data_IF_889113231570
#
_entry.id   IF_889113231570
#
_cell.length_a   1.000
_cell.length_b   1.000
_cell.length_c   1.000
_cell.angle_alpha   90.00
_cell.angle_beta   90.00
_cell.angle_gamma   90.00
#
_symmetry.space_group_name_H-M   'P 1'
#
loop_
_entity.id
_entity.type
_entity.pdbx_description
1 polymer ?
#
# COMPACT_ATOMS: atom_id res chain seq x y z
N UNK A 1 39.83 35.57 -68.31
CA UNK A 1 41.45 34.78 -67.88
C UNK A 1 40.57 35.04 -66.02
N UNK A 2 40.40 34.10 -65.76
CA UNK A 2 40.45 33.78 -64.63
C UNK A 2 40.60 35.17 -62.89
N UNK A 3 39.32 34.36 -62.36
CA UNK A 3 39.70 34.41 -60.34
C UNK A 3 39.75 36.20 -60.14
N UNK A 4 39.78 36.42 -58.32
CA UNK A 4 38.82 35.54 -57.44
C UNK A 4 37.56 35.76 -56.86
N UNK A 5 36.86 35.22 -56.47
CA UNK A 5 35.88 35.26 -55.50
C UNK A 5 36.57 35.49 -53.32
N UNK A 6 36.00 36.38 -52.92
CA UNK A 6 35.85 36.82 -51.62
C UNK A 6 34.74 36.53 -50.96
N UNK A 7 33.78 35.57 -50.39
CA UNK A 7 32.87 35.67 -49.96
C UNK A 7 33.33 35.89 -48.59
N UNK A 8 32.65 36.98 -47.67
CA UNK A 8 33.31 37.29 -46.22
C UNK A 8 32.43 35.91 -45.11
N UNK A 9 33.63 35.27 -44.52
CA UNK A 9 33.26 34.25 -43.72
C UNK A 9 32.82 34.92 -42.26
N UNK A 10 31.85 35.82 -42.39
CA UNK A 10 30.94 36.40 -41.24
C UNK A 10 30.40 35.53 -40.36
N UNK A 11 29.72 33.86 -40.59
CA UNK A 11 28.78 33.44 -40.56
C UNK A 11 29.37 31.48 -39.26
N UNK A 12 30.26 31.83 -39.48
CA UNK A 12 30.74 30.40 -38.61
C UNK A 12 31.03 30.82 -37.52
N UNK A 13 31.46 32.22 -36.73
CA UNK A 13 32.22 32.13 -35.76
C UNK A 13 31.14 31.91 -34.25
N UNK A 14 29.91 32.67 -34.40
CA UNK A 14 28.83 32.72 -33.53
C UNK A 14 28.44 30.77 -33.67
N UNK A 15 28.20 30.67 -34.78
CA UNK A 15 27.38 29.18 -34.63
C UNK A 15 28.62 28.09 -33.86
N UNK A 16 29.89 28.37 -34.19
CA UNK A 16 31.21 27.69 -33.13
C UNK A 16 31.30 27.82 -32.00
N UNK A 17 31.02 29.28 -31.01
CA UNK A 17 30.98 29.62 -30.33
C UNK A 17 29.16 28.86 -29.33
N UNK A 18 28.29 28.73 -30.55
CA UNK A 18 27.02 28.36 -29.41
C UNK A 18 27.42 26.89 -29.64
N UNK A 19 28.41 25.57 -30.28
CA UNK A 19 28.35 24.53 -29.85
C UNK A 19 29.54 24.11 -28.89
N UNK A 20 30.05 25.37 -29.14
CA UNK A 20 31.31 24.80 -27.64
C UNK A 20 30.52 25.49 -26.41
N UNK A 21 29.71 26.35 -25.78
CA UNK A 21 28.83 26.77 -25.18
C UNK A 21 27.81 25.39 -24.64
N UNK A 22 27.31 24.89 -25.69
CA UNK A 22 26.29 23.51 -25.65
C UNK A 22 27.21 22.25 -25.33
N UNK A 23 28.34 21.87 -26.18
CA UNK A 23 29.34 21.14 -25.41
C UNK A 23 29.79 21.28 -24.42
N UNK A 24 30.33 22.36 -23.46
CA UNK A 24 30.38 22.36 -22.39
C UNK A 24 29.06 22.70 -21.34
N UNK A 25 28.14 22.93 -21.89
CA UNK A 25 27.03 22.91 -20.78
C UNK A 25 26.68 20.98 -20.70
N UNK A 26 26.60 20.32 -22.12
CA UNK A 26 26.29 18.87 -22.23
C UNK A 26 27.10 18.33 -21.07
N UNK A 27 28.53 18.64 -21.45
CA UNK A 27 29.58 17.95 -20.79
C UNK A 27 29.25 18.06 -19.08
N UNK A 28 29.18 19.43 -18.96
CA UNK A 28 29.05 20.00 -17.26
C UNK A 28 27.79 18.75 -17.13
N UNK A 29 26.57 18.65 -17.24
CA UNK A 29 25.32 17.96 -17.22
C UNK A 29 25.52 16.36 -17.13
N UNK A 30 26.52 16.16 -18.01
CA UNK A 30 26.79 15.15 -18.14
C UNK A 30 27.95 14.33 -16.46
N UNK A 31 28.36 15.32 -16.13
CA UNK A 31 29.51 15.18 -14.82
C UNK A 31 28.94 15.30 -13.91
N UNK A 32 27.96 16.28 -13.97
CA UNK A 32 27.16 17.14 -12.62
C UNK A 32 25.69 15.92 -12.52
N UNK A 33 25.61 15.05 -13.56
CA UNK A 33 24.41 14.74 -13.67
C UNK A 33 23.98 13.74 -12.78
N UNK A 34 24.96 12.81 -12.94
CA UNK A 34 25.12 11.40 -11.51
C UNK A 34 25.04 11.95 -9.92
N UNK A 35 25.76 12.98 -9.74
CA UNK A 35 25.94 13.91 -8.88
C UNK A 35 25.03 14.60 -8.57
N UNK A 36 23.87 15.12 -9.09
CA UNK A 36 23.09 15.90 -8.71
C UNK A 36 21.78 14.86 -8.55
N UNK A 37 21.74 13.80 -9.64
CA UNK A 37 20.55 12.60 -9.48
C UNK A 37 20.86 12.17 -8.31
N UNK A 38 22.11 11.89 -7.19
CA UNK A 38 22.70 11.28 -5.94
C UNK A 38 22.22 12.07 -4.81
N UNK A 39 21.97 13.73 -5.01
CA UNK A 39 22.15 14.87 -3.93
C UNK A 39 20.78 14.97 -4.06
N UNK A 40 19.64 15.63 -4.91
CA UNK A 40 18.59 16.47 -5.22
C UNK A 40 18.21 15.00 -6.32
N UNK A 41 17.59 14.17 -6.01
CA UNK A 41 16.78 13.64 -6.67
C UNK A 41 15.50 13.78 -7.53
N UNK A 42 14.73 14.67 -6.59
CA UNK A 42 13.24 15.16 -7.09
C UNK A 42 13.83 16.50 -8.20
N UNK A 43 15.11 17.84 -7.97
CA UNK A 43 15.26 18.62 -8.42
C UNK A 43 15.81 18.20 -9.84
N UNK A 44 16.98 16.92 -9.75
CA UNK A 44 17.27 16.18 -10.82
C UNK A 44 16.38 15.91 -11.67
N UNK A 45 15.53 15.21 -11.19
CA UNK A 45 13.99 14.94 -12.20
C UNK A 45 13.47 15.96 -12.78
N UNK A 46 12.51 16.73 -11.89
CA UNK A 46 11.74 17.97 -12.65
C UNK A 46 12.65 18.88 -13.42
N UNK A 47 14.10 19.03 -13.28
CA UNK A 47 14.58 20.21 -14.14
C UNK A 47 15.18 19.19 -15.62
N UNK A 48 15.66 18.04 -15.50
CA UNK A 48 16.24 17.29 -16.52
C UNK A 48 15.61 15.91 -16.90
N UNK A 49 15.21 15.45 -15.82
CA UNK A 49 14.74 13.67 -16.09
C UNK A 49 13.64 13.68 -17.01
N UNK A 50 12.26 14.82 -16.48
CA UNK A 50 10.87 15.02 -16.52
C UNK A 50 11.07 15.79 -18.48
N UNK A 51 11.34 16.74 -18.72
CA UNK A 51 11.77 17.21 -19.88
C UNK A 51 12.01 15.97 -20.92
N UNK A 52 13.16 15.30 -20.38
CA UNK A 52 13.42 14.26 -21.40
C UNK A 52 12.82 13.13 -21.90
N UNK A 53 12.08 12.43 -20.55
CA UNK A 53 10.87 11.69 -20.80
C UNK A 53 9.68 12.24 -21.44
N UNK A 54 9.12 13.42 -21.36
CA UNK A 54 8.26 14.42 -21.84
C UNK A 54 8.55 13.97 -23.56
N UNK A 55 9.68 14.38 -23.98
CA UNK A 55 10.59 14.47 -25.52
C UNK A 55 10.41 13.15 -26.22
N UNK A 56 10.86 11.94 -24.81
CA UNK A 56 10.97 10.27 -25.47
C UNK A 56 9.21 10.09 -25.39
N UNK A 57 8.57 10.14 -24.87
CA UNK A 57 6.80 9.33 -24.92
C UNK A 57 6.49 10.08 -26.08
N UNK A 58 6.83 11.66 -26.47
CA UNK A 58 6.37 12.12 -27.44
C UNK A 58 6.85 11.83 -29.14
N UNK A 59 8.71 11.27 -29.04
CA UNK A 59 8.97 10.71 -29.81
C UNK A 59 8.58 9.10 -30.57
N UNK A 60 8.54 8.41 -29.14
CA UNK A 60 8.14 7.14 -29.98
C UNK A 60 6.40 6.61 -29.24
N UNK A 61 5.70 7.85 -29.19
CA UNK A 61 4.25 7.66 -28.99
C UNK A 61 3.36 6.22 -29.77
N UNK A 62 3.92 6.95 -31.64
CA UNK A 62 3.28 6.19 -32.56
C UNK A 62 3.89 5.31 -33.01
N UNK A 63 4.97 4.83 -33.00
CA UNK A 63 5.53 4.01 -33.18
C UNK A 63 5.77 2.46 -32.00
N UNK A 64 5.39 2.90 -30.78
CA UNK A 64 5.08 2.06 -30.08
C UNK A 64 4.00 1.55 -29.86
N UNK A 65 2.79 2.54 -29.76
CA UNK A 65 1.46 1.91 -29.84
C UNK A 65 1.47 1.10 -31.33
N UNK A 66 1.89 1.32 -32.46
CA UNK A 66 1.74 0.76 -33.91
C UNK A 66 2.41 -0.84 -32.92
N UNK A 67 3.76 -0.89 -32.61
CA UNK A 67 4.32 -1.80 -32.25
C UNK A 67 3.56 -2.74 -31.11
N UNK A 68 3.07 -2.11 -30.36
CA UNK A 68 2.22 -2.98 -29.43
C UNK A 68 1.06 -3.12 -30.06
N UNK A 69 0.22 -3.15 -31.32
CA UNK A 69 -0.49 -3.89 -31.24
C UNK A 69 -2.06 -2.62 -30.98
N UNK A 70 -1.75 -1.42 -30.34
CA UNK A 70 -2.95 -0.49 -30.14
C UNK A 70 -3.23 0.29 -31.09
N UNK A 71 -2.61 0.44 -32.48
CA UNK A 71 -3.17 1.21 -33.34
C UNK A 71 -4.03 0.79 -34.42
N UNK A 72 -5.10 0.89 -34.84
CA UNK A 72 -6.30 0.80 -35.45
C UNK A 72 -5.99 1.12 -36.92
N UNK A 73 -5.98 0.26 -37.76
CA UNK A 73 -6.20 0.82 -39.05
C UNK A 73 -7.56 0.08 -39.86
N UNK A 74 -8.65 0.97 -39.54
CA UNK A 74 -9.91 0.70 -40.23
C UNK A 74 -9.85 0.99 -41.65
N UNK A 75 -8.88 1.28 -42.84
CA UNK A 75 -9.03 1.87 -44.19
C UNK A 75 -7.82 1.47 -44.44
N UNK A 76 -6.66 0.45 -44.45
CA UNK A 76 -5.99 0.00 -44.66
C UNK A 76 -6.70 -1.40 -45.56
N UNK A 77 -7.17 -2.47 -44.45
CA UNK A 77 -8.35 -3.46 -44.99
C UNK A 77 -9.67 -3.16 -46.39
N UNK A 78 -9.57 -2.12 -46.13
CA UNK A 78 -10.94 -1.72 -47.07
C UNK A 78 -10.21 -1.25 -48.48
N UNK A 79 -9.21 -0.89 -48.49
CA UNK A 79 -8.35 -0.14 -49.58
C UNK A 79 -7.31 -1.40 -50.20
N UNK A 80 -7.05 -2.45 -49.60
CA UNK A 80 -6.78 -3.49 -49.68
C UNK A 80 -7.82 -4.49 -50.47
N UNK A 81 -9.00 -4.45 -50.03
CA UNK A 81 -9.72 -5.57 -50.69
C UNK A 81 -10.82 -4.61 -52.15
N UNK A 82 -10.46 -3.04 -52.04
CA UNK A 82 -11.26 -2.45 -53.12
C UNK A 82 -10.04 -2.19 -54.25
N UNK A 83 -8.63 -2.87 -54.17
CA UNK A 83 -8.00 -2.76 -55.25
C UNK A 83 -7.48 -1.11 -55.66
N UNK A 84 -7.43 -0.08 -54.85
CA UNK A 84 -6.72 0.85 -55.26
C UNK A 84 -5.78 1.16 -54.70
N UNK A 85 -4.92 0.32 -54.57
CA UNK A 85 -3.31 0.61 -54.08
C UNK A 85 -3.13 0.46 -55.78
N UNK A 86 -3.10 1.67 -56.72
CA UNK A 86 -2.40 2.04 -58.43
C UNK A 86 -2.09 2.72 -58.09
N UNK A 87 -2.30 4.21 -56.93
CA UNK A 87 -1.51 5.13 -57.94
C UNK A 87 -0.74 6.17 -56.67
N UNK A 88 0.58 5.18 -55.89
CA UNK A 88 1.40 5.73 -55.29
C UNK A 88 1.10 6.70 -54.05
N UNK A 89 -0.11 6.57 -53.60
CA UNK A 89 -0.77 7.19 -52.06
C UNK A 89 0.35 6.00 -51.45
N UNK A 90 0.88 7.06 -50.38
CA UNK A 90 1.18 6.31 -48.95
C UNK A 90 0.02 5.57 -48.25
N UNK A 91 -0.13 4.26 -48.04
CA UNK A 91 -0.53 3.40 -47.35
C UNK A 91 -0.84 4.20 -45.56
N UNK A 92 -2.76 4.32 -45.64
CA UNK A 92 -3.00 4.96 -44.49
C UNK A 92 -2.85 5.09 -43.41
N UNK A 93 -2.04 6.12 -42.49
CA UNK A 93 -1.35 5.70 -41.63
C UNK A 93 -2.39 5.40 -40.07
N UNK A 94 -1.84 4.53 -39.04
CA UNK A 94 -3.06 3.65 -38.22
C UNK A 94 -3.03 4.75 -37.42
N UNK A 95 -4.56 4.54 -37.32
CA UNK A 95 -5.03 5.54 -35.94
C UNK A 95 -4.15 5.20 -34.53
N UNK A 96 -3.41 5.51 -33.95
CA UNK A 96 -3.21 6.13 -32.80
C UNK A 96 -4.31 6.64 -31.17
N UNK A 97 -4.22 6.21 -30.31
CA UNK A 97 -4.97 6.31 -29.42
C UNK A 97 -4.36 7.87 -28.51
N UNK A 98 -4.83 9.09 -28.54
CA UNK A 98 -5.09 9.99 -28.22
C UNK A 98 -4.40 9.75 -26.86
N UNK A 99 -3.36 11.09 -26.73
CA UNK A 99 -2.78 10.82 -24.89
C UNK A 99 -2.93 12.57 -24.25
N UNK A 100 -3.28 13.19 -23.52
CA UNK A 100 -3.60 13.98 -22.96
C UNK A 100 -2.07 14.41 -22.39
N UNK A 101 -2.64 15.40 -21.75
CA UNK A 101 -0.94 16.82 -21.11
C UNK A 101 -0.20 16.16 -20.17
N UNK A 102 1.12 15.67 -20.34
CA UNK A 102 1.63 14.57 -19.25
C UNK A 102 1.87 15.79 -17.96
N UNK A 103 1.50 15.30 -17.11
CA UNK A 103 1.66 15.99 -15.48
C UNK A 103 3.17 15.12 -14.82
N UNK A 104 3.34 16.63 -14.65
CA UNK A 104 5.03 15.77 -13.49
C UNK A 104 4.60 15.08 -11.93
N UNK A 105 4.88 14.58 -11.43
CA UNK A 105 4.92 14.22 -10.47
C UNK A 105 6.71 14.07 -9.61
N UNK A 106 6.73 14.08 -8.58
CA UNK A 106 8.22 14.40 -7.42
C UNK A 106 8.94 12.99 -8.06
N UNK A 107 8.48 11.26 -8.54
CA UNK A 107 9.51 10.38 -9.16
C UNK A 107 9.07 10.14 -9.96
N UNK A 108 8.09 10.77 -11.23
CA UNK A 108 7.48 10.50 -12.83
C UNK A 108 6.78 10.99 -12.96
N UNK A 109 5.83 10.90 -13.81
CA UNK A 109 4.63 11.91 -14.74
C UNK A 109 3.47 10.69 -14.56
N UNK A 110 2.21 11.57 -15.03
CA UNK A 110 1.20 10.79 -15.67
C UNK A 110 0.26 11.45 -16.42
N UNK A 111 -0.10 10.57 -17.48
CA UNK A 111 -1.37 11.16 -18.23
C UNK A 111 -2.42 10.24 -18.93
N UNK A 112 -3.90 11.19 -19.67
CA UNK A 112 -4.90 9.67 -19.72
C UNK A 112 -5.05 9.81 -21.07
N UNK A 113 -5.40 8.55 -21.10
CA UNK A 113 -5.58 8.03 -23.02
C UNK A 113 -6.77 7.79 -23.12
N UNK A 114 -7.35 8.40 -24.45
CA UNK A 114 -8.58 8.19 -25.02
C UNK A 114 -8.53 6.92 -25.61
N UNK A 115 -9.28 5.54 -25.28
CA UNK A 115 -8.95 3.88 -26.22
C UNK A 115 -9.64 4.39 -27.61
N UNK A 116 -9.27 3.69 -28.44
CA UNK A 116 -10.07 3.40 -29.69
C UNK A 116 -11.10 2.33 -29.53
N UNK A 117 -12.24 2.42 -30.42
CA UNK A 117 -13.36 1.22 -30.33
C UNK A 117 -12.69 -0.17 -30.66
N UNK A 118 -12.92 -1.22 -29.60
CA UNK A 118 -12.83 -2.45 -29.77
C UNK A 118 -11.23 -2.46 -28.74
N UNK A 119 -10.69 -1.91 -28.24
CA UNK A 119 -9.39 -1.72 -27.24
C UNK A 119 -10.40 -1.79 -25.84
N UNK A 120 -9.40 -2.46 -25.06
CA UNK A 120 -9.79 -2.34 -23.71
C UNK A 120 -8.69 -2.15 -22.90
N UNK A 121 -8.84 -1.78 -21.75
CA UNK A 121 -7.88 -1.56 -20.66
C UNK A 121 -6.08 -2.29 -20.87
N UNK A 122 -6.92 -3.62 -20.60
CA UNK A 122 -5.74 -4.67 -20.10
C UNK A 122 -5.06 -4.79 -22.22
N UNK A 123 -5.21 -4.29 -22.83
CA UNK A 123 -4.19 -4.05 -24.29
C UNK A 123 -3.24 -3.21 -24.00
N UNK A 124 -3.40 -2.18 -23.11
CA UNK A 124 -2.89 -0.87 -22.58
C UNK A 124 -1.72 -1.28 -21.25
N UNK A 125 -2.18 -2.57 -20.64
CA UNK A 125 -1.19 -3.04 -19.58
C UNK A 125 -0.19 -3.95 -20.00
N UNK A 126 -0.84 -4.82 -20.73
CA UNK A 126 0.14 -5.28 -21.70
C UNK A 126 1.25 -4.66 -22.35
N UNK A 127 0.98 -3.92 -22.97
CA UNK A 127 1.89 -2.63 -23.61
C UNK A 127 2.82 -2.03 -22.35
N UNK A 128 2.95 -2.28 -21.07
CA UNK A 128 2.85 -1.39 -20.09
C UNK A 128 4.74 -1.49 -20.15
N UNK A 129 5.08 -2.75 -19.97
CA UNK A 129 6.23 -2.80 -20.10
C UNK A 129 7.56 -2.11 -21.12
N UNK A 130 6.71 -2.15 -22.79
CA UNK A 130 7.29 -1.65 -23.72
C UNK A 130 7.54 0.28 -23.67
N UNK A 131 6.57 0.16 -22.69
CA UNK A 131 6.58 1.90 -22.51
C UNK A 131 7.33 2.25 -21.59
N UNK A 132 7.58 1.45 -20.00
CA UNK A 132 8.58 1.47 -19.50
C UNK A 132 10.07 1.92 -20.09
N UNK A 133 10.30 0.89 -21.21
CA UNK A 133 11.59 0.67 -21.75
C UNK A 133 12.22 2.07 -22.40
N UNK A 134 10.92 1.95 -23.40
CA UNK A 134 11.02 3.15 -24.46
C UNK A 134 10.96 4.54 -23.94
N UNK A 135 10.42 5.04 -22.53
CA UNK A 135 10.07 6.17 -21.99
C UNK A 135 11.81 5.95 -20.91
N UNK A 136 12.29 4.88 -20.87
CA UNK A 136 13.36 5.15 -20.07
C UNK A 136 13.20 5.62 -18.46
N UNK A 137 11.96 5.07 -18.43
CA UNK A 137 11.55 5.09 -16.60
C UNK A 137 11.63 3.99 -16.25
N UNK A 138 11.34 3.27 -14.76
CA UNK A 138 11.40 2.22 -13.78
C UNK A 138 10.09 1.39 -14.22
N UNK A 139 8.82 2.05 -14.42
CA UNK A 139 7.78 1.35 -14.54
C UNK A 139 6.82 2.26 -15.30
N UNK A 140 5.88 1.37 -15.58
CA UNK A 140 4.06 2.20 -16.37
C UNK A 140 3.40 1.44 -15.75
N UNK A 141 2.51 1.88 -15.14
CA UNK A 141 1.45 1.32 -14.68
C UNK A 141 0.08 2.13 -15.56
N UNK A 142 -1.23 1.20 -15.90
CA UNK A 142 -1.91 1.57 -16.52
C UNK A 142 -2.83 1.24 -15.30
N UNK A 143 -3.82 2.30 -15.44
CA UNK A 143 -5.67 1.96 -14.58
C UNK A 143 -6.75 2.38 -15.64
N UNK A 144 -7.89 1.52 -15.45
CA UNK A 144 -8.95 2.53 -15.61
C UNK A 144 -9.67 3.85 -15.04
N UNK A 145 -10.07 4.91 -15.96
CA UNK A 145 -10.39 6.02 -15.37
C UNK A 145 -11.81 6.42 -15.24
N UNK A 146 -12.25 5.94 -16.77
CA UNK A 146 -13.50 5.56 -16.52
C UNK A 146 -13.80 5.12 -17.90
N UNK A 147 -15.20 4.95 -18.36
CA UNK A 147 -15.37 4.00 -19.56
C UNK A 147 -14.54 4.68 -20.95
N UNK A 148 -13.70 3.59 -21.79
CA UNK A 148 -12.98 4.49 -22.64
C UNK A 148 -11.54 5.37 -22.46
N UNK A 149 -11.43 5.43 -21.00
CA UNK A 149 -10.40 6.49 -20.69
C UNK A 149 -9.26 5.74 -19.57
N UNK A 150 -8.22 5.41 -20.18
CA UNK A 150 -7.07 4.95 -19.25
C UNK A 150 -6.23 6.36 -18.27
N UNK A 151 -5.65 5.64 -17.48
CA UNK A 151 -4.67 6.44 -16.77
C UNK A 151 -3.18 5.82 -16.95
N UNK A 152 -2.48 6.80 -17.08
CA UNK A 152 -1.53 5.74 -17.44
C UNK A 152 0.08 6.85 -16.51
N UNK A 153 0.55 6.16 -16.02
CA UNK A 153 1.53 6.44 -14.87
C UNK A 153 2.96 6.03 -14.81
N UNK A 154 3.78 6.66 -14.55
CA UNK A 154 4.96 6.35 -14.90
C UNK A 154 6.09 6.99 -13.94
N UNK A 155 7.17 5.46 -13.59
CA UNK A 155 7.80 5.74 -12.39
C UNK A 155 9.30 6.15 -12.84
N UNK A 156 9.64 6.82 -12.42
CA UNK A 156 11.05 7.26 -13.02
C UNK A 156 12.44 6.43 -11.88
N UNK A 157 12.23 6.41 -10.75
CA UNK A 157 12.80 6.28 -9.68
C UNK A 157 11.48 4.97 -9.42
N UNK A 158 12.12 3.49 -8.33
CA UNK A 158 11.60 2.76 -7.56
C UNK A 158 10.84 3.30 -6.42
N UNK A 159 9.55 3.57 -6.37
CA UNK A 159 9.21 4.58 -5.26
C UNK A 159 8.70 3.56 -4.08
N UNK A 160 9.75 2.63 -4.40
CA UNK A 160 9.52 1.17 -3.45
C UNK A 160 10.96 1.28 -2.41
N UNK A 161 11.92 1.76 -3.35
CA UNK A 161 13.28 1.81 -3.06
C UNK A 161 13.40 2.44 -1.26
N UNK A 162 12.84 3.56 -1.12
CA UNK A 162 12.84 4.55 0.28
C UNK A 162 11.75 5.06 0.01
N UNK A 163 10.56 4.48 0.88
CA UNK A 163 8.97 5.13 0.55
C UNK A 163 9.17 6.32 1.90
N UNK A 164 9.17 7.04 1.67
CA UNK A 164 9.45 8.19 2.62
C UNK A 164 7.80 8.38 3.39
N UNK A 165 8.06 8.51 4.53
CA UNK A 165 7.01 8.76 5.52
C UNK A 165 6.41 10.11 5.73
N UNK A 166 4.89 10.15 4.99
CA UNK A 166 4.47 11.42 4.89
C UNK A 166 4.30 11.97 6.21
N UNK A 167 4.71 13.55 6.46
CA UNK A 167 4.49 14.06 7.49
C UNK A 167 2.43 13.85 7.13
N UNK A 168 2.10 13.69 8.49
CA UNK A 168 0.49 13.25 8.60
C UNK A 168 -0.17 15.00 9.38
N UNK A 169 -0.44 15.43 8.50
CA UNK A 169 -1.25 16.70 8.55
C UNK A 169 -2.76 16.74 9.12
N UNK A 170 -3.01 17.23 10.44
CA UNK A 170 -4.33 17.40 10.82
C UNK A 170 -4.76 16.38 11.58
N UNK A 171 -5.86 16.31 12.77
CA UNK A 171 -6.65 15.38 12.86
C UNK A 171 -6.86 14.05 11.68
N UNK A 172 -6.07 12.71 11.66
CA UNK A 172 -6.69 11.65 10.56
C UNK A 172 -7.93 11.56 10.74
N UNK A 173 -8.57 11.01 9.48
CA UNK A 173 -9.71 10.10 9.31
C UNK A 173 -9.99 8.76 10.15
N UNK A 174 -10.26 8.64 11.38
CA UNK A 174 -10.89 7.73 12.63
C UNK A 174 -10.45 6.43 11.49
N UNK A 175 -9.98 5.25 11.93
CA UNK A 175 -9.37 4.22 11.63
C UNK A 175 -8.43 4.28 10.40
N UNK A 176 -7.90 4.92 9.78
CA UNK A 176 -7.18 5.28 8.22
C UNK A 176 -5.90 5.63 8.87
N UNK A 177 -4.89 5.23 8.50
CA UNK A 177 -3.57 4.88 8.81
C UNK A 177 -2.74 5.14 7.44
N UNK A 178 -1.63 5.51 6.94
CA UNK A 178 -0.55 5.61 5.49
C UNK A 178 0.34 5.12 6.49
N UNK A 179 0.60 3.87 5.81
CA UNK A 179 1.56 2.95 6.42
C UNK A 179 2.95 2.81 5.39
N UNK A 180 2.98 3.45 4.31
CA UNK A 180 3.73 2.47 3.35
C UNK A 180 3.40 4.19 1.80
N UNK A 181 4.12 3.13 0.69
CA UNK A 181 3.90 3.42 -0.61
C UNK A 181 3.61 2.76 -1.51
N UNK A 182 2.67 2.63 -2.50
CA UNK A 182 2.53 1.63 -3.62
C UNK A 182 3.48 1.88 -4.56
N UNK A 183 3.81 0.77 -5.78
CA UNK A 183 4.46 0.89 -6.60
C UNK A 183 4.06 1.83 -7.92
N UNK A 184 2.83 2.59 -7.48
CA UNK A 184 2.04 3.93 -7.95
C UNK A 184 3.52 5.06 -7.24
N UNK A 185 3.75 5.04 -6.53
CA UNK A 185 3.99 6.24 -5.96
C UNK A 185 2.54 6.44 -5.21
N UNK A 186 1.59 6.27 -4.93
CA UNK A 186 0.74 6.60 -4.18
C UNK A 186 0.73 6.14 -2.87
N UNK A 187 0.20 6.73 -1.73
CA UNK A 187 0.01 6.81 -0.36
C UNK A 187 0.01 5.15 -0.17
N UNK A 188 0.12 4.00 0.45
CA UNK A 188 -0.34 2.72 1.03
C UNK A 188 -1.11 3.58 2.17
N UNK A 189 -2.67 3.12 2.00
CA UNK A 189 -3.66 3.17 3.32
C UNK A 189 -4.64 2.15 3.37
N UNK A 190 -4.21 1.96 5.27
CA UNK A 190 -5.03 1.02 5.50
C UNK A 190 -6.29 1.81 6.09
N UNK A 191 -7.72 1.60 5.54
CA UNK A 191 -8.72 2.11 5.95
C UNK A 191 -9.80 1.01 6.31
N UNK A 192 -9.98 1.27 7.74
CA UNK A 192 -10.32 -0.17 8.03
C UNK A 192 -11.84 0.11 8.32
N UNK A 193 -12.41 1.15 7.75
CA UNK A 193 -14.06 1.77 7.60
C UNK A 193 -13.61 1.01 6.26
N UNK A 194 -13.23 1.29 5.51
CA UNK A 194 -13.36 0.84 3.60
C UNK A 194 -13.04 -0.92 3.78
N UNK A 195 -11.70 -0.98 4.25
CA UNK A 195 -11.70 -2.97 4.32
C UNK A 195 -11.15 -2.75 5.82
N UNK A 196 -12.56 -3.87 6.79
CA UNK A 196 -12.76 -3.62 8.04
C UNK A 196 -11.91 -4.86 8.46
N UNK A 197 -11.49 -6.07 7.66
CA UNK A 197 -10.75 -7.36 8.12
C UNK A 197 -9.85 -7.43 6.83
N UNK A 198 -8.78 -7.64 7.78
CA UNK A 198 -7.17 -7.93 6.58
C UNK A 198 -6.38 -9.03 7.61
N UNK A 199 -5.68 -9.66 6.53
CA UNK A 199 -5.07 -10.70 6.24
C UNK A 199 -3.76 -10.24 6.10
N UNK A 200 -2.48 -10.25 7.17
CA UNK A 200 -1.30 -9.69 7.10
C UNK A 200 -0.19 -11.46 6.85
N UNK A 201 0.19 -11.88 6.20
CA UNK A 201 1.45 -12.83 5.83
C UNK A 201 2.40 -12.59 5.36
N UNK A 202 3.24 -12.91 6.32
CA UNK A 202 5.03 -13.15 5.70
C UNK A 202 5.84 -13.56 6.75
N UNK A 203 7.16 -13.96 6.30
CA UNK A 203 7.85 -14.57 7.08
C UNK A 203 8.91 -13.81 7.59
N UNK A 204 9.65 -14.31 8.54
CA UNK A 204 10.60 -13.69 9.54
C UNK A 204 11.26 -12.48 8.79
N UNK A 205 11.97 -11.26 9.61
CA UNK A 205 12.22 -9.95 8.85
C UNK A 205 12.19 -10.01 7.03
N UNK A 206 10.41 -9.93 6.89
CA UNK A 206 10.02 -10.05 5.88
C UNK A 206 9.44 -8.51 5.44
N UNK A 207 9.32 -7.63 6.79
CA UNK A 207 8.55 -6.90 7.01
C UNK A 207 6.88 -6.77 7.59
N UNK A 208 6.52 -8.02 8.38
CA UNK A 208 5.46 -7.83 8.69
C UNK A 208 4.93 -7.19 10.12
N UNK A 209 6.26 -7.30 11.11
CA UNK A 209 6.27 -6.30 12.08
C UNK A 209 6.25 -5.08 11.80
N UNK A 210 7.48 -4.23 10.71
CA UNK A 210 7.33 -3.24 10.28
C UNK A 210 6.03 -2.70 9.90
N UNK A 211 5.32 -3.28 9.37
CA UNK A 211 4.13 -2.94 8.99
C UNK A 211 3.22 -2.46 10.00
N UNK A 212 2.59 -4.07 11.00
CA UNK A 212 2.06 -4.20 12.01
C UNK A 212 2.81 -2.35 13.26
N UNK A 213 3.60 -2.59 13.76
CA UNK A 213 4.68 -1.33 14.15
C UNK A 213 3.69 0.15 13.26
N UNK A 214 4.02 0.60 12.13
CA UNK A 214 3.50 1.30 11.46
C UNK A 214 1.98 1.76 11.36
N UNK A 215 0.95 0.61 11.77
CA UNK A 215 -0.41 0.37 11.32
C UNK A 215 -1.03 0.75 12.91
N UNK A 216 0.28 0.31 14.30
CA UNK A 216 -0.04 0.46 15.97
C UNK A 216 -0.03 2.35 15.95
N UNK A 217 1.10 2.36 15.52
CA UNK A 217 1.64 3.91 15.20
C UNK A 217 0.65 4.58 14.76
N UNK A 218 0.19 4.03 13.49
CA UNK A 218 -0.51 5.69 13.33
C UNK A 218 -2.34 5.72 14.03
N UNK A 219 -2.39 3.98 14.66
CA UNK A 219 -3.86 4.30 15.30
C UNK A 219 -4.09 4.60 16.94
N UNK A 220 -2.62 4.48 17.36
CA UNK A 220 -2.25 4.92 18.87
C UNK A 220 -3.05 6.92 18.93
N UNK A 221 -2.83 7.48 17.90
CA UNK A 221 -2.70 8.68 17.99
C UNK A 221 -4.80 8.93 17.38
N UNK A 222 -5.14 8.10 17.63
CA UNK A 222 -6.72 7.90 17.20
C UNK A 222 -7.57 7.30 18.79
N UNK A 223 -9.11 8.15 18.84
CA UNK A 223 -9.91 7.26 19.69
C UNK A 223 -10.47 6.55 19.53
N UNK A 224 -9.44 5.13 19.42
CA UNK A 224 -9.91 3.58 19.23
C UNK A 224 -9.47 2.68 20.53
N UNK A 225 -10.32 1.72 20.15
CA UNK A 225 -9.67 0.45 21.24
C UNK A 225 -8.76 -0.37 20.38
N UNK A 226 -7.74 -0.63 21.19
CA UNK A 226 -6.31 -1.68 20.39
C UNK A 226 -6.18 -2.40 21.37
N UNK A 227 -6.52 -4.37 20.35
CA UNK A 227 -6.61 -5.13 21.30
C UNK A 227 -5.85 -5.89 20.88
N UNK A 228 -4.76 -6.04 21.50
CA UNK A 228 -3.56 -7.69 21.29
C UNK A 228 -4.06 -8.76 21.61
N UNK A 229 -3.48 -9.89 20.65
CA UNK A 229 -3.62 -11.42 20.62
C UNK A 229 -2.30 -11.38 20.09
N UNK A 230 -1.64 -11.93 21.13
CA UNK A 230 -0.01 -12.45 21.00
C UNK A 230 0.09 -13.88 21.98
N UNK A 231 -0.16 -15.13 21.17
CA UNK A 231 -0.18 -16.01 21.80
C UNK A 231 1.23 -16.83 22.02
N UNK A 232 2.15 -16.29 21.46
CA UNK A 232 4.07 -16.07 21.58
C UNK A 232 4.25 -15.67 22.65
N UNK A 233 3.90 -15.71 23.77
CA UNK A 233 4.13 -15.68 25.03
C UNK A 233 4.47 -13.82 25.13
N UNK A 234 3.60 -13.12 24.38
CA UNK A 234 3.67 -11.54 24.59
C UNK A 234 4.64 -10.96 23.93
N UNK A 235 5.63 -11.57 23.55
CA UNK A 235 6.80 -10.86 23.03
C UNK A 235 6.81 -9.10 21.80
N UNK A 236 5.83 -9.50 20.95
CA UNK A 236 5.73 -8.70 20.11
C UNK A 236 4.79 -7.48 20.14
N UNK A 237 2.95 -7.68 21.04
CA UNK A 237 2.44 -6.85 20.80
C UNK A 237 2.67 -6.53 22.53
N UNK A 238 3.41 -6.50 23.69
CA UNK A 238 3.33 -6.28 24.80
C UNK A 238 3.95 -4.71 25.05
N UNK A 239 5.11 -4.67 23.55
CA UNK A 239 5.88 -3.34 23.55
C UNK A 239 4.55 -1.87 22.91
N UNK A 240 3.27 -2.43 23.21
CA UNK A 240 2.07 -1.64 22.77
C UNK A 240 1.35 -1.60 23.69
N UNK A 241 1.30 -2.26 25.46
CA UNK A 241 0.40 -2.06 26.60
C UNK A 241 0.24 -0.91 26.87
N UNK A 242 0.82 -0.04 27.26
CA UNK A 242 -0.04 1.11 27.57
C UNK A 242 -0.85 1.86 26.23
N UNK A 243 -1.19 1.16 25.43
CA UNK A 243 -1.79 1.88 24.49
C UNK A 243 -2.94 1.15 24.32
N UNK A 244 -2.96 -0.60 24.98
CA UNK A 244 -3.50 -1.41 24.46
C UNK A 244 -5.22 -1.37 26.09
N UNK A 245 -6.39 -1.87 25.02
CA UNK A 245 -7.33 -1.72 26.07
C UNK A 245 -6.89 -3.40 26.40
N UNK A 246 -6.48 -3.96 25.91
CA UNK A 246 -6.36 -5.67 26.35
C UNK A 246 -5.77 -6.07 25.71
N UNK A 247 -4.81 -7.35 26.25
CA UNK A 247 -4.11 -8.24 25.51
C UNK A 247 -3.82 -9.76 26.01
N UNK A 248 -4.37 -10.63 25.47
CA UNK A 248 -4.30 -11.93 25.40
C UNK A 248 -3.09 -12.62 25.10
N UNK A 249 -2.19 -13.00 26.14
CA UNK A 249 -1.28 -13.49 26.04
C UNK A 249 -1.08 -15.46 25.63
N UNK A 250 -2.16 -15.94 25.95
CA UNK A 250 -2.33 -17.61 25.72
C UNK A 250 -3.83 -17.66 25.34
N UNK A 251 -3.74 -18.98 24.40
CA UNK A 251 -5.03 -19.55 24.18
C UNK A 251 -6.53 -19.48 24.83
N UNK A 252 -5.86 -19.96 26.03
CA UNK A 252 -7.10 -19.62 27.21
C UNK A 252 -8.14 -18.27 27.42
N UNK A 253 -6.91 -17.36 27.03
CA UNK A 253 -7.07 -15.87 27.71
C UNK A 253 -7.75 -15.45 26.50
N UNK A 254 -7.13 -15.77 24.59
CA UNK A 254 -7.54 -15.37 24.20
C UNK A 254 -9.44 -15.74 23.10
N UNK A 255 -9.68 -16.92 23.83
CA UNK A 255 -10.73 -17.33 23.79
C UNK A 255 -11.78 -16.73 24.76
N UNK A 256 -11.16 -16.21 25.95
CA UNK A 256 -12.10 -15.44 27.20
C UNK A 256 -12.34 -14.01 26.07
N UNK A 257 -11.36 -13.14 25.55
CA UNK A 257 -11.23 -12.40 25.57
C UNK A 257 -12.06 -12.64 24.18
N UNK A 258 -11.90 -12.94 23.28
CA UNK A 258 -12.78 -12.96 21.84
C UNK A 258 -14.53 -13.43 22.21
N UNK A 259 -14.71 -13.91 23.51
CA UNK A 259 -16.22 -14.57 24.09
C UNK A 259 -16.03 -12.98 24.58
N UNK A 260 -16.10 -11.86 25.10
CA UNK A 260 -16.27 -11.19 25.46
C UNK A 260 -16.63 -9.95 24.25
N UNK A 261 -15.63 -9.94 22.87
CA UNK A 261 -15.61 -9.04 21.95
C UNK A 261 -17.16 -9.54 21.28
N UNK A 262 -17.20 -10.60 20.99
CA UNK A 262 -18.39 -11.21 20.52
C UNK A 262 -19.78 -10.98 21.14
N UNK A 263 -19.81 -10.89 22.65
CA UNK A 263 -21.03 -10.50 23.19
C UNK A 263 -21.24 -9.04 22.85
N UNK A 264 -20.23 -7.96 23.27
CA UNK A 264 -19.73 -6.30 23.26
C UNK A 264 -20.24 -6.34 21.34
N UNK A 265 -19.82 -6.90 20.93
CA UNK A 265 -20.29 -6.59 19.27
C UNK A 265 -21.95 -6.81 19.22
N UNK A 266 -22.49 -8.28 20.04
CA UNK A 266 -24.12 -8.14 19.73
C UNK A 266 -25.36 -6.88 20.53
N UNK A 267 -24.40 -6.50 21.83
CA UNK A 267 -24.56 -5.31 22.39
C UNK A 267 -24.84 -4.12 21.65
N UNK A 268 -23.88 -4.08 21.02
CA UNK A 268 -23.84 -2.79 19.84
C UNK A 268 -24.81 -2.86 18.94
N UNK A 269 -25.06 -4.16 17.86
CA UNK A 269 -26.22 -4.69 17.16
C UNK A 269 -27.60 -4.26 18.12
N UNK A 270 -27.87 -4.57 19.66
CA UNK A 270 -29.24 -4.23 19.91
C UNK A 270 -29.23 -2.88 19.54
N UNK A 271 -28.80 -1.92 20.48
CA UNK A 271 -28.07 -0.62 20.45
C UNK A 271 -28.93 -0.17 19.09
N UNK A 272 -28.03 -0.38 17.96
CA UNK A 272 -28.30 0.30 16.84
C UNK A 272 -29.79 -0.02 16.57
N UNK A 273 -30.26 -1.26 16.74
CA UNK A 273 -31.41 -1.67 16.44
C UNK A 273 -32.83 -0.70 17.05
N UNK A 274 -32.49 -0.80 18.47
CA UNK A 274 -33.51 0.15 19.58
C UNK A 274 -33.38 1.78 18.22
N UNK A 275 -32.55 2.30 17.77
CA UNK A 275 -31.76 3.43 16.89
C UNK A 275 -32.34 3.50 16.21
N UNK A 276 -32.85 2.52 15.35
CA UNK A 276 -33.31 2.25 13.82
C UNK A 276 -32.45 2.51 12.97
N UNK A 277 -30.69 2.72 13.45
CA UNK A 277 -30.07 2.20 12.35
C UNK A 277 -28.96 1.55 11.81
N UNK A 278 -28.26 1.46 11.08
CA UNK A 278 -27.99 0.10 9.93
C UNK A 278 -26.40 -0.03 10.92
N UNK A 279 -26.18 0.78 11.17
CA UNK A 279 -24.92 0.45 12.00
C UNK A 279 -24.29 1.76 13.20
N UNK A 280 -22.97 1.40 13.71
CA UNK A 280 -22.39 2.40 15.07
C UNK A 280 -22.67 3.73 14.25
N UNK A 281 -22.05 3.72 13.43
CA UNK A 281 -21.83 5.22 12.54
C UNK A 281 -23.01 5.93 12.21
N UNK A 282 -24.37 5.61 12.65
CA UNK A 282 -25.61 6.10 12.59
C UNK A 282 -26.13 6.65 13.79
N UNK A 283 -25.74 6.06 14.73
CA UNK A 283 -25.30 6.35 16.39
C UNK A 283 -25.41 8.42 16.07
N UNK A 284 -25.95 8.58 17.57
CA UNK A 284 -25.54 10.13 18.06
C UNK A 284 -23.74 10.34 18.27
N UNK A 285 -23.42 11.03 18.38
CA UNK A 285 -21.82 11.02 18.57
C UNK A 285 -21.57 10.84 19.75
N UNK A 286 -22.48 11.26 20.96
CA UNK A 286 -22.60 11.14 22.25
C UNK A 286 -22.55 9.45 22.87
N UNK A 287 -23.64 8.57 21.86
CA UNK A 287 -23.88 7.51 22.04
C UNK A 287 -22.87 6.63 21.43
N UNK A 288 -22.34 6.86 20.37
CA UNK A 288 -21.52 6.18 19.63
C UNK A 288 -20.36 5.29 20.10
N UNK A 289 -20.59 4.17 20.42
CA UNK A 289 -19.53 3.23 20.78
C UNK A 289 -17.97 3.49 20.10
N UNK A 290 -16.76 3.01 21.06
CA UNK A 290 -15.56 3.47 20.39
C UNK A 290 -15.24 2.03 19.88
N UNK A 291 -14.56 2.47 18.13
CA UNK A 291 -14.33 1.58 17.51
C UNK A 291 -13.52 0.69 18.16
N UNK A 292 -13.22 -0.62 18.14
CA UNK A 292 -12.35 -1.87 18.62
C UNK A 292 -11.30 -2.48 17.36
N UNK A 293 -10.40 -1.93 17.45
CA UNK A 293 -9.26 -2.63 16.28
C UNK A 293 -8.55 -3.92 17.03
N UNK A 294 -8.90 -5.11 17.14
CA UNK A 294 -8.27 -6.49 17.44
C UNK A 294 -7.26 -6.61 16.63
N UNK A 295 -5.77 -6.97 16.90
CA UNK A 295 -4.82 -7.74 16.53
C UNK A 295 -4.32 -8.62 16.61
N UNK A 296 -3.90 -9.45 15.85
CA UNK A 296 -3.48 -11.24 16.27
C UNK A 296 -2.54 -11.11 15.46
N UNK A 297 -1.29 -11.72 16.43
CA UNK A 297 0.34 -11.24 15.96
C UNK A 297 0.77 -12.72 14.77
N UNK A 298 -0.02 -13.54 15.44
CA UNK A 298 0.36 -15.07 14.87
C UNK A 298 -0.88 -15.85 15.00
N UNK A 299 -1.53 -15.75 13.69
CA UNK A 299 -2.89 -16.93 13.87
C UNK A 299 -2.56 -18.04 13.75
N UNK A 300 -1.28 -18.92 13.32
CA UNK A 300 -1.12 -20.01 13.46
C UNK A 300 -1.28 -20.78 15.34
N UNK A 301 -0.36 -19.77 16.13
CA UNK A 301 -0.26 -19.97 17.20
C UNK A 301 -2.18 -20.60 18.01
N UNK A 302 -2.92 -19.64 17.28
CA UNK A 302 -4.65 -20.24 17.62
C UNK A 302 -4.90 -21.15 17.37
N UNK A 303 -4.49 -21.89 16.03
CA UNK A 303 -5.04 -23.01 15.37
C UNK A 303 -3.97 -24.73 15.81
N UNK A 304 -2.55 -24.00 16.02
CA UNK A 304 -1.75 -25.18 15.97
C UNK A 304 -2.27 -26.28 17.35
N UNK A 305 -2.73 -27.78 17.07
CA UNK A 305 -3.29 -28.23 18.24
C UNK A 305 -2.69 -29.47 18.34
N UNK A 306 -1.93 -30.12 19.70
CA UNK A 306 -1.15 -30.89 20.52
C UNK A 306 -2.55 -31.65 21.12
N UNK A 307 -3.73 -31.19 21.73
CA UNK A 307 -3.82 -32.16 22.87
C UNK A 307 -5.86 -32.11 22.19
N UNK A 308 -6.23 -32.75 23.04
CA UNK A 308 -8.00 -32.48 22.84
C UNK A 308 -8.63 -31.16 23.66
N UNK A 309 -8.12 -30.47 24.46
CA UNK A 309 -8.51 -29.21 25.10
C UNK A 309 -7.89 -28.46 24.54
N UNK A 310 -6.67 -28.07 23.50
CA UNK A 310 -6.09 -27.59 23.23
C UNK A 310 -7.01 -27.15 21.71
N UNK A 311 -7.80 -28.51 21.16
CA UNK A 311 -8.75 -28.45 19.85
C UNK A 311 -9.80 -27.62 20.01
N UNK A 312 -10.62 -27.68 21.80
CA UNK A 312 -11.80 -26.92 22.13
C UNK A 312 -11.39 -25.45 21.88
N UNK A 313 -10.51 -25.08 22.13
CA UNK A 313 -9.62 -23.77 22.21
C UNK A 313 -9.85 -22.91 21.00
N UNK A 314 -8.88 -24.01 20.02
CA UNK A 314 -8.65 -24.04 18.86
C UNK A 314 -10.34 -23.14 17.95
N UNK A 315 -10.91 -24.26 18.56
CA UNK A 315 -12.18 -24.50 17.78
C UNK A 315 -13.38 -23.32 18.47
N UNK A 316 -13.25 -22.68 19.56
CA UNK A 316 -14.15 -21.52 20.38
C UNK A 316 -13.50 -20.39 19.66
N UNK A 317 -11.89 -20.17 19.12
CA UNK A 317 -11.20 -19.12 18.90
C UNK A 317 -11.56 -18.63 17.41
N UNK A 318 -11.35 -19.51 16.16
CA UNK A 318 -12.10 -20.30 15.36
C UNK A 318 -13.18 -19.43 14.80
N UNK A 319 -14.54 -19.96 15.47
CA UNK A 319 -15.69 -19.07 15.82
C UNK A 319 -15.66 -18.10 16.52
N UNK A 320 -14.76 -17.69 17.11
CA UNK A 320 -15.40 -16.22 17.30
C UNK A 320 -14.80 -15.49 16.82
N UNK A 321 -13.51 -15.47 15.85
CA UNK A 321 -13.13 -14.40 14.99
C UNK A 321 -13.49 -14.58 13.72
N UNK A 322 -14.44 -15.72 13.64
CA UNK A 322 -15.30 -15.32 11.92
C UNK A 322 -16.69 -14.66 12.21
N UNK A 323 -16.98 -15.00 13.56
CA UNK A 323 -18.48 -14.68 14.10
C UNK A 323 -17.86 -12.66 14.17
N UNK A 324 -16.74 -12.12 14.16
CA UNK A 324 -16.12 -10.80 14.61
C UNK A 324 -16.23 -10.40 13.14
N UNK A 325 -15.67 -11.17 12.24
CA UNK A 325 -15.27 -10.78 10.32
C UNK A 325 -16.58 -10.67 10.38
N UNK A 326 -17.91 -11.41 10.41
CA UNK A 326 -18.95 -11.38 9.79
C UNK A 326 -20.07 -10.28 10.13
N UNK A 327 -19.86 -9.73 11.60
CA UNK A 327 -20.64 -8.92 12.14
C UNK A 327 -19.71 -7.11 12.37
N UNK A 328 -18.72 -7.40 12.50
CA UNK A 328 -17.81 -6.16 13.56
C UNK A 328 -17.94 -4.84 12.19
N UNK A 329 -17.70 -5.04 11.07
CA UNK A 329 -17.62 -4.49 10.84
C UNK A 329 -18.75 -2.96 10.24
N UNK A 330 -20.04 -3.15 10.59
CA UNK A 330 -20.86 -2.72 10.55
C UNK A 330 -21.30 -2.14 12.37
N UNK A 331 -20.33 -2.02 13.63
CA UNK A 331 -20.84 -2.59 14.94
C UNK A 331 -19.72 -2.19 15.62
N UNK A 332 -18.17 -1.56 14.78
CA UNK A 332 -17.45 -0.94 15.03
C UNK A 332 -16.28 -1.88 15.29
N UNK A 333 -15.83 -3.35 15.21
CA UNK A 333 -15.14 -4.38 15.29
C UNK A 333 -14.26 -4.74 14.32
N UNK A 334 -13.18 -4.25 14.29
CA UNK A 334 -12.10 -4.80 13.01
C UNK A 334 -10.86 -5.29 13.47
N UNK A 335 -10.68 -6.27 12.07
CA UNK A 335 -9.53 -7.41 12.82
C UNK A 335 -8.29 -6.98 11.76
N UNK A 336 -7.49 -7.25 12.64
CA UNK A 336 -6.09 -7.22 11.65
C UNK A 336 -5.50 -8.36 11.79
N UNK A 337 -5.38 -9.55 11.00
CA UNK A 337 -4.57 -10.97 11.36
C UNK A 337 -3.68 -11.33 10.76
N UNK A 338 -2.69 -11.17 11.57
CA UNK A 338 -1.03 -11.48 11.00
C UNK A 338 -0.71 -13.12 11.16
N UNK A 339 0.16 -13.86 10.23
CA UNK A 339 0.76 -14.68 10.40
C UNK A 339 2.29 -15.25 9.69
N UNK A 340 2.74 -16.38 10.37
CA UNK A 340 4.24 -16.42 9.10
C UNK A 340 4.30 -17.69 8.34
N UNK A 341 3.62 -18.36 8.67
CA UNK A 341 2.47 -19.46 8.05
C UNK A 341 1.16 -19.53 8.48
N UNK A 342 0.68 -19.28 7.27
CA UNK A 342 -0.78 -19.36 7.41
C UNK A 342 -1.25 -20.56 5.81
N UNK A 343 -1.63 -21.87 6.42
CA UNK A 343 -2.02 -22.50 5.36
C UNK A 343 -3.24 -23.51 5.38
N UNK A 344 -3.41 -23.91 4.88
CA UNK A 344 -4.76 -25.18 5.41
C UNK A 344 -4.44 -26.30 5.89
N UNK A 345 -3.27 -26.32 6.43
CA UNK A 345 -2.73 -27.23 6.88
C UNK A 345 -3.14 -27.42 8.18
N UNK A 346 -3.54 -26.00 8.77
CA UNK A 346 -3.73 -25.24 10.02
C UNK A 346 -5.68 -25.84 10.33
N UNK A 347 -5.94 -26.18 9.38
CA UNK A 347 -7.78 -26.56 9.14
C UNK A 347 -9.01 -26.09 9.41
N UNK A 348 -10.01 -26.55 8.92
CA UNK A 348 -11.18 -25.34 8.05
C UNK A 348 -11.09 -24.16 8.61
N UNK A 349 -11.07 -23.60 9.63
CA UNK A 349 -11.31 -22.78 10.66
C UNK A 349 -10.64 -21.68 10.16
N UNK A 350 -9.11 -21.79 9.82
CA UNK A 350 -8.31 -20.59 9.18
C UNK A 350 -8.63 -20.00 7.71
N UNK A 351 -9.21 -21.36 6.75
CA UNK A 351 -9.60 -20.98 5.44
C UNK A 351 -11.06 -20.41 5.44
N UNK A 352 -11.71 -20.55 6.96
CA UNK A 352 -13.21 -19.97 6.45
C UNK A 352 -12.95 -18.13 7.27
N UNK A 353 -11.84 -18.33 8.20
CA UNK A 353 -11.69 -16.52 8.73
C UNK A 353 -11.17 -16.22 7.36
N UNK A 354 -9.65 -16.84 7.02
CA UNK A 354 -9.70 -16.16 5.90
C UNK A 354 -10.48 -15.69 5.05
N UNK A 355 -11.44 -16.05 4.25
CA UNK A 355 -12.57 -15.95 3.25
C UNK A 355 -13.37 -14.54 3.92
N UNK A 356 -13.58 -14.56 5.07
CA UNK A 356 -13.92 -12.89 5.48
C UNK A 356 -12.90 -11.79 5.38
N UNK A 357 -11.73 -12.37 5.69
CA UNK A 357 -10.30 -10.75 5.56
C UNK A 357 -10.47 -10.80 4.11
N UNK A 358 -11.13 -9.46 3.80
CA UNK A 358 -11.03 -9.04 2.79
C UNK A 358 -9.40 -8.11 2.25
N UNK A 359 -9.21 -7.54 2.75
CA UNK A 359 -7.48 -7.25 3.04
C UNK A 359 -6.49 -7.89 3.05
N UNK A 360 -5.92 -8.57 1.59
CA UNK A 360 -4.49 -9.27 1.70
C UNK A 360 -3.43 -8.75 1.25
N UNK A 361 -2.85 -8.92 2.38
CA UNK A 361 -1.32 -8.00 2.66
C UNK A 361 -0.35 -10.12 2.26
N UNK A 362 0.72 -9.76 1.50
CA UNK A 362 1.28 -10.78 1.86
C UNK A 362 3.06 -10.47 1.31
N UNK A 363 3.63 -9.90 2.08
CA UNK A 363 5.11 -9.75 2.34
C UNK A 363 5.70 -11.12 1.66
N UNK A 364 7.08 -11.07 1.66
CA UNK A 364 8.00 -12.75 1.03
C UNK A 364 7.67 -13.11 2.06
N UNK A 365 7.07 -14.59 2.03
CA UNK A 365 7.01 -15.75 2.35
C UNK A 365 8.04 -17.23 2.63
N UNK A 366 8.27 -18.31 3.77
CA UNK A 366 9.13 -19.10 3.52
C UNK A 366 8.59 -20.18 2.55
N UNK A 367 7.30 -20.15 2.36
CA UNK A 367 6.75 -21.80 1.53
C UNK A 367 5.64 -20.84 0.61
N UNK A 368 5.54 -21.58 -0.43
CA UNK A 368 4.34 -21.34 -1.49
C UNK A 368 2.71 -21.26 -1.03
N UNK A 369 2.38 -21.92 -0.25
CA UNK A 369 1.67 -22.34 0.24
C UNK A 369 0.67 -21.26 1.22
N UNK A 370 0.92 -20.64 1.65
CA UNK A 370 1.07 -19.50 3.09
C UNK A 370 0.70 -18.35 1.59
N UNK A 371 1.64 -18.13 0.48
CA UNK A 371 1.17 -16.92 -0.51
C UNK A 371 -0.34 -17.59 -0.85
N UNK A 372 -0.36 -19.01 -1.00
CA UNK A 372 -1.80 -19.63 -1.98
C UNK A 372 -2.58 -19.47 -1.53
N UNK A 373 -2.97 -19.44 0.22
CA UNK A 373 -3.67 -19.45 1.32
C UNK A 373 -4.00 -17.21 0.80
N UNK A 374 -3.39 -16.79 1.06
CA UNK A 374 -3.33 -15.68 1.18
C UNK A 374 -3.69 -15.28 0.06
N UNK A 375 -3.55 -15.37 -1.14
CA UNK A 375 -3.81 -14.49 -2.33
C UNK A 375 -4.17 -15.52 -3.49
N UNK A 376 -4.56 -16.75 -3.34
CA UNK A 376 -4.57 -17.25 -4.77
C UNK A 376 -6.10 -17.48 -5.14
N UNK A 377 -6.93 -16.99 -4.65
CA UNK A 377 -8.08 -17.10 -4.46
C UNK A 377 -8.82 -15.43 -5.16
N UNK A 378 -7.75 -14.57 -4.89
CA UNK A 378 -8.17 -13.34 -5.50
C UNK A 378 -7.34 -13.28 -7.00
N UNK A 379 -6.03 -13.50 -7.39
CA UNK A 379 -4.73 -13.42 -8.40
C UNK A 379 -4.34 -13.95 -8.54
N UNK A 380 -4.21 -15.46 -9.23
CA UNK A 380 -2.36 -15.69 -9.80
C UNK A 380 -1.21 -14.81 -9.79
N UNK A 381 -2.06 -13.75 -10.61
CA UNK A 381 -0.38 -13.06 -11.22
C UNK A 381 0.21 -11.85 -9.39
N UNK A 382 -0.90 -11.78 -8.44
CA UNK A 382 -0.21 -11.55 -7.35
C UNK A 382 0.40 -12.53 -6.53
N UNK A 383 -0.15 -13.55 -6.72
CA UNK A 383 0.13 -14.59 -6.02
C UNK A 383 1.89 -14.68 -6.90
N UNK A 384 2.04 -14.52 -8.07
CA UNK A 384 3.64 -15.22 -8.62
C UNK A 384 4.12 -14.02 -8.31
N UNK A 385 3.61 -12.51 -7.91
CA UNK A 385 4.57 -11.72 -7.64
C UNK A 385 5.24 -11.44 -5.49
N UNK A 386 4.55 -12.18 -5.38
CA UNK A 386 4.38 -12.35 -3.59
C UNK A 386 5.55 -13.56 -3.34
N UNK A 387 5.70 -14.14 -4.86
CA UNK A 387 6.56 -15.19 -4.23
C UNK A 387 7.99 -15.09 -5.03
N UNK A 388 7.35 -13.79 -5.86
CA UNK A 388 8.97 -12.97 -6.58
C UNK A 388 9.96 -11.99 -5.55
N UNK A 389 9.22 -11.83 -4.31
CA UNK A 389 9.87 -10.97 -3.43
C UNK A 389 10.88 -11.55 -2.84
N UNK A 390 12.37 -10.73 -3.25
CA UNK A 390 13.30 -11.61 -2.41
C UNK A 390 13.72 -11.27 -1.31
N UNK A 391 14.91 -11.36 -0.72
CA UNK A 391 15.37 -11.32 0.93
C UNK A 391 16.02 -9.53 1.03
N UNK A 392 16.31 -9.20 0.05
CA UNK A 392 16.80 -7.58 0.13
C UNK A 392 15.53 -6.62 0.26
N UNK A 393 14.40 -7.22 -0.69
CA UNK A 393 13.39 -6.10 -0.73
C UNK A 393 12.07 -6.05 0.76
N UNK A 394 12.90 -6.58 1.61
CA UNK A 394 11.97 -6.54 3.01
C UNK A 394 11.66 -5.23 2.93
N UNK A 395 10.23 -5.23 3.58
CA UNK A 395 9.31 -4.19 3.94
C UNK A 395 8.12 -4.20 2.61
N UNK A 396 8.74 -4.99 1.73
CA UNK A 396 7.56 -5.13 0.56
C UNK A 396 6.76 -6.22 0.82
N UNK A 397 5.64 -5.53 0.05
CA UNK A 397 4.65 -6.95 -0.01
C UNK A 397 3.77 -6.61 -1.55
N UNK A 398 2.80 -7.40 -1.98
CA UNK A 398 1.97 -7.71 -2.40
C UNK A 398 0.78 -7.62 -1.82
N UNK A 399 -0.18 -6.36 -2.21
CA UNK A 399 -1.43 -6.33 -1.71
C UNK A 399 -2.56 -6.84 -2.81
N UNK A 400 -3.12 -7.45 -2.42
CA UNK A 400 -4.61 -8.25 -3.25
C UNK A 400 -6.41 -7.66 -2.97
N UNK A 401 -6.70 -7.51 -3.82
CA UNK A 401 -8.67 -7.39 -2.96
C UNK A 401 -9.32 -7.82 -4.43
N UNK A 402 -10.54 -7.61 -3.96
CA UNK A 402 -11.35 -7.95 -5.42
C UNK A 402 -11.69 -7.41 -6.98
N UNK A 403 -10.90 -6.00 -6.65
CA UNK A 403 -10.52 -5.17 -7.56
C UNK A 403 -9.17 -5.16 -8.30
N UNK A 404 -8.00 -5.74 -7.93
CA UNK A 404 -6.66 -5.83 -8.45
C UNK A 404 -6.06 -5.97 -7.26
N UNK A 405 -4.91 -5.77 -7.21
CA UNK A 405 -3.65 -6.07 -6.86
C UNK A 405 -2.74 -5.03 -7.00
N UNK A 406 -1.39 -4.86 -5.73
CA UNK A 406 -0.87 -3.74 -6.12
C UNK A 406 0.82 -4.04 -5.25
N UNK A 407 1.84 -3.91 -5.86
CA UNK A 407 2.85 -3.90 -4.65
C UNK A 407 3.13 -2.72 -4.05
N UNK A 408 3.27 -2.77 -2.74
CA UNK A 408 4.14 -1.66 -1.63
C UNK A 408 4.80 -2.09 -0.92
N UNK A 409 5.34 -1.05 -0.24
CA UNK A 409 6.77 -1.15 0.79
C UNK A 409 6.34 -0.15 1.82
N UNK A 410 6.05 -0.51 2.97
CA UNK A 410 5.95 0.05 4.57
C UNK A 410 6.83 0.90 5.21
N UNK A 411 6.35 1.94 5.86
CA UNK A 411 7.59 2.71 6.13
C UNK A 411 8.14 1.79 7.28
N UNK A 412 9.59 2.15 6.97
CA UNK A 412 10.15 1.69 8.29
C UNK A 412 9.54 2.57 9.55
N UNK A 413 8.73 1.47 10.83
CA UNK A 413 8.58 2.30 12.33
C UNK A 413 9.05 1.28 13.01
N UNK A 414 10.38 2.01 13.85
CA UNK A 414 11.00 0.49 14.71
C UNK A 414 10.34 0.10 15.92
N UNK A 415 10.67 -0.97 16.31
CA UNK A 415 9.98 -1.31 17.75
C UNK A 415 10.06 -0.33 18.56
N UNK A 416 11.09 0.19 18.79
CA UNK A 416 11.17 1.40 19.75
C UNK A 416 10.66 2.51 19.33
N UNK A 417 10.43 2.81 17.85
CA UNK A 417 9.93 4.17 17.48
C UNK A 417 7.97 4.08 18.05
N UNK A 418 7.28 2.61 17.25
CA UNK A 418 6.17 2.72 17.95
C UNK A 418 5.81 2.38 19.46
N UNK A 419 6.81 1.64 20.41
CA UNK A 419 6.64 2.11 21.47
C UNK A 419 6.57 3.13 22.25
N UNK A 420 7.47 3.92 22.18
CA UNK A 420 7.35 5.40 22.30
C UNK A 420 6.23 6.05 21.80
N UNK A 421 5.66 5.71 21.01
CA UNK A 421 4.36 6.62 20.37
C UNK A 421 3.55 5.67 21.15
N UNK A 422 3.19 4.20 21.40
CA UNK A 422 2.30 3.71 21.90
C UNK A 422 2.22 4.58 23.71
N UNK A 423 3.25 4.97 24.07
CA UNK A 423 3.49 5.83 25.22
C UNK A 423 3.21 6.80 25.17
N UNK A 424 3.35 7.70 24.44
CA UNK A 424 3.10 9.01 23.92
C UNK A 424 1.77 9.08 24.01
N UNK A 425 0.91 8.37 23.40
CA UNK A 425 -0.86 8.53 23.38
C UNK A 425 -1.27 7.53 24.17
N UNK A 426 -0.63 6.99 25.29
CA UNK A 426 -1.38 6.32 26.55
C UNK A 426 -2.45 6.78 27.34
N UNK A 427 -2.47 8.02 26.93
CA UNK A 427 -3.82 9.02 27.80
C UNK A 427 -5.15 8.70 26.55
N UNK A 428 -4.72 7.99 25.02
CA UNK A 428 -6.08 8.29 24.52
C UNK A 428 -6.47 6.54 24.50
N UNK A 429 -5.68 5.83 25.13
CA UNK A 429 -6.36 3.97 25.42
C UNK A 429 -7.53 4.68 26.37
N UNK A 430 -8.81 3.72 25.35
CA UNK A 430 -10.03 3.48 26.25
C UNK A 430 -10.53 2.64 26.99
N UNK A 431 -10.98 3.37 28.14
CA UNK A 431 -11.26 2.03 29.59
C UNK A 431 -12.87 1.38 28.48
N UNK A 432 -13.03 -0.01 28.31
CA UNK A 432 -13.64 -0.82 27.63
C UNK A 432 -13.94 -2.47 28.89
N UNK A 433 -14.48 -1.81 30.04
CA UNK A 433 -15.19 -2.59 30.95
C UNK A 433 -15.10 -4.26 30.47
N UNK A 434 -15.71 -4.17 29.79
CA UNK A 434 -15.98 -5.55 28.83
C UNK A 434 -14.98 -6.50 28.43
N UNK A 435 -13.72 -5.68 28.14
CA UNK A 435 -12.34 -6.43 28.05
C UNK A 435 -11.33 -6.69 29.06
N UNK A 436 -11.75 -5.39 30.16
CA UNK A 436 -10.55 -5.91 31.24
C UNK A 436 -10.86 -7.02 31.90
N UNK A 437 -11.64 -7.70 32.31
CA UNK A 437 -12.50 -8.96 32.93
C UNK A 437 -11.58 -10.14 32.41
N UNK A 438 -12.15 -10.09 30.65
CA UNK A 438 -11.48 -11.01 30.70
C UNK A 438 -10.00 -11.48 29.64
N UNK A 439 -9.77 -10.50 29.16
CA UNK A 439 -8.03 -10.31 28.94
C UNK A 439 -6.82 -10.43 30.24
N UNK A 440 -7.68 -10.22 31.55
CA UNK A 440 -6.46 -10.79 32.70
C UNK A 440 -5.27 -9.12 32.75
N UNK A 441 -6.37 -7.78 32.64
CA UNK A 441 -5.95 -6.81 32.52
C UNK A 441 -5.07 -6.52 33.79
N UNK A 442 -4.23 -5.74 34.22
CA UNK A 442 -3.07 -4.79 34.78
C UNK A 442 -4.44 -4.27 35.68
N UNK A 443 -4.32 -4.55 36.87
CA UNK A 443 -5.23 -3.60 37.42
C UNK A 443 -5.12 -2.48 37.04
N UNK A 444 -6.21 -1.80 37.90
CA UNK A 444 -6.49 -0.26 37.47
C UNK A 444 -6.15 0.29 38.79
N UNK A 445 -5.28 0.13 39.35
CA UNK A 445 -4.32 0.66 40.52
C UNK A 445 -2.77 1.22 40.08
N UNK A 446 -2.43 1.20 39.04
CA UNK A 446 -0.90 1.20 38.53
C UNK A 446 -1.23 1.81 37.59
N UNK A 447 -2.28 3.23 37.12
CA UNK A 447 -1.35 4.90 37.23
C UNK A 447 -0.77 5.18 37.70
N UNK A 448 1.00 5.69 37.87
CA UNK A 448 1.48 6.39 38.73
C UNK A 448 0.59 7.99 38.41
N UNK A 449 -0.44 8.17 39.72
CA UNK A 449 -0.30 9.33 40.09
C UNK A 449 1.20 10.07 40.29
N UNK A 450 1.87 10.82 39.23
CA UNK A 450 2.85 11.29 39.26
C UNK A 450 2.21 13.16 39.62
N UNK A 451 2.26 13.02 41.38
CA UNK A 451 2.58 13.96 42.32
C UNK A 451 3.65 14.45 41.99
N UNK A 452 3.41 15.68 40.99
CA UNK A 452 5.04 16.65 40.82
C UNK A 452 5.33 17.10 42.41
N UNK A 453 5.95 16.44 42.83
CA UNK A 453 6.74 17.39 44.30
C UNK A 453 7.82 17.84 43.43
N UNK A 454 7.65 19.60 43.49
CA UNK A 454 9.20 19.97 43.42
C UNK A 454 9.99 20.21 44.11
N UNK A 455 11.09 19.51 44.08
CA UNK A 455 12.02 19.81 44.64
C UNK A 455 13.07 21.27 44.45
N UNK A 456 12.07 22.10 45.21
CA UNK A 456 13.05 23.44 45.60
C UNK A 456 13.93 23.30 46.91
N UNK A 457 15.16 23.23 46.32
CA UNK A 457 16.12 22.56 47.48
C UNK A 457 17.31 23.52 46.82
N UNK A 458 17.33 24.32 47.54
CA UNK A 458 18.74 25.25 47.21
C UNK A 458 20.39 24.03 47.98
N UNK A 459 21.50 24.03 47.57
CA UNK A 459 22.57 24.40 48.16
C UNK A 459 23.57 25.31 47.23
N UNK A 460 24.63 26.42 47.77
CA UNK A 460 25.14 26.83 48.22
C UNK A 460 26.89 25.68 47.43
N UNK A 461 27.46 26.38 45.89
CA UNK A 461 28.80 26.71 46.07
C UNK A 461 29.27 27.52 44.98
#
# INVERSE_FOLDING_TARGET
MIALAAPNSAGSASSSWVLVVVAVLVSGLLLAGPALRRRYPVVWWVCLGFPVACIRVARTWRPLMAGCGLAVSRKAALMVVSGLVGNGASPPQPRVPHRGLIRPTRGGFWFLVRLLPGQVPEDFVKAAPAMAHDWGVHAVRVTAWKPGVVRVVASATDPLKAPQIPKQRGAGRLLRVVVGALETGAQWVIDLREVPHWLIVGATRSGKSTLINALVAGLARQPVALVGIDCKGGMELSLYGPRLSALATSRAQTVKLLGALVDLTLDRMTVCRAARVRNVWGLPEDERPVPIVVIVDELAELFLVASRHEKEEAQAASTALIRLAQLGAALGVFLVVAGQRVGSDLGPGVTALRAQLAGRVCHRVADPGTAEMALGDLNPDALHAAQSITPEQAGTAVLASADGWDRARSHLVSEAEAERIATEYAHLTPYVPELVTAGGGTSAGDVPSVRLERLDGDENE
#
